data_IF_589163744208
#
_entry.id   IF_589163744208
#
_cell.length_a   1.000
_cell.length_b   1.000
_cell.length_c   1.000
_cell.angle_alpha   90.00
_cell.angle_beta   90.00
_cell.angle_gamma   90.00
#
_symmetry.space_group_name_H-M   'P 1'
#
loop_
_entity.id
_entity.type
_entity.pdbx_description
1 polymer ?
#
# COMPACT_ATOMS: atom_id res chain seq x y z
N UNK A 1 57.95 66.23 45.65
CA UNK A 1 58.63 65.53 44.92
C UNK A 1 58.68 64.19 45.07
N UNK A 2 58.86 63.58 43.46
CA UNK A 2 58.76 62.64 43.18
C UNK A 2 57.19 61.55 42.49
N UNK A 3 57.55 61.34 40.98
CA UNK A 3 56.40 60.62 40.31
C UNK A 3 56.48 59.40 40.79
N UNK A 4 55.46 58.38 40.99
CA UNK A 4 55.63 57.00 40.70
C UNK A 4 54.40 56.78 39.57
N UNK A 5 54.94 56.32 38.55
CA UNK A 5 54.24 55.85 37.08
C UNK A 5 53.93 54.58 37.66
N UNK A 6 52.30 54.03 37.44
CA UNK A 6 51.97 52.81 37.91
C UNK A 6 51.71 52.54 36.16
N UNK A 7 52.63 51.48 35.64
CA UNK A 7 52.05 50.64 34.63
C UNK A 7 50.89 49.67 34.74
N UNK A 8 49.87 49.89 34.17
CA UNK A 8 48.65 48.99 33.97
C UNK A 8 48.66 47.87 32.73
N UNK A 9 49.26 46.89 32.91
CA UNK A 9 49.41 46.22 31.93
C UNK A 9 48.05 45.34 31.61
N UNK A 10 47.22 45.19 30.62
CA UNK A 10 45.88 45.60 30.23
C UNK A 10 46.84 43.60 29.82
N UNK A 11 45.54 42.75 30.65
CA UNK A 11 46.45 41.07 29.67
C UNK A 11 44.73 40.79 29.22
N UNK A 12 44.98 41.31 27.86
CA UNK A 12 43.58 40.49 26.63
C UNK A 12 43.44 38.75 26.21
N UNK A 13 42.43 38.52 27.00
CA UNK A 13 42.10 37.60 27.20
C UNK A 13 41.25 36.95 25.76
N UNK A 14 42.21 36.67 25.18
CA UNK A 14 41.40 35.89 23.57
C UNK A 14 40.36 34.72 23.81
N UNK A 15 39.26 34.46 23.87
CA UNK A 15 38.16 33.53 23.91
C UNK A 15 38.07 32.86 22.13
N UNK A 16 38.71 31.75 22.23
CA UNK A 16 38.64 30.66 20.86
C UNK A 16 37.06 30.19 21.26
N UNK A 17 36.40 30.87 20.38
CA UNK A 17 35.07 30.19 20.21
C UNK A 17 35.07 28.51 19.10
N UNK A 18 35.10 28.00 19.69
CA UNK A 18 35.02 26.54 18.89
C UNK A 18 33.65 26.45 18.39
N UNK A 19 33.33 27.33 17.21
CA UNK A 19 32.58 26.59 15.66
C UNK A 19 32.66 24.91 15.82
N UNK A 20 31.38 24.22 16.82
CA UNK A 20 31.24 22.62 16.47
C UNK A 20 30.32 22.58 15.16
N UNK A 21 30.95 22.13 13.92
CA UNK A 21 30.00 21.75 12.67
C UNK A 21 29.20 20.72 13.23
N UNK A 22 28.44 20.78 13.53
CA UNK A 22 27.45 19.40 13.77
C UNK A 22 27.21 18.87 12.30
N UNK A 23 27.83 18.13 11.95
CA UNK A 23 27.71 17.11 10.70
C UNK A 23 26.52 16.22 10.87
N UNK A 24 25.60 17.42 10.42
CA UNK A 24 23.94 15.98 10.31
C UNK A 24 24.62 14.74 9.77
N UNK A 25 24.43 13.47 10.04
CA UNK A 25 25.08 12.13 9.46
C UNK A 25 23.41 12.31 8.23
N UNK A 26 24.28 11.93 7.22
CA UNK A 26 23.07 11.60 5.75
C UNK A 26 22.39 10.71 5.91
N UNK A 27 21.08 11.14 6.05
CA UNK A 27 19.64 10.51 6.40
C UNK A 27 20.32 9.44 5.15
N UNK A 28 20.16 8.28 5.82
CA UNK A 28 20.44 6.03 5.10
C UNK A 28 19.53 6.59 4.02
N UNK A 29 19.39 6.54 2.37
CA UNK A 29 18.38 6.82 1.50
C UNK A 29 17.36 5.41 1.57
N UNK A 30 16.51 5.81 1.87
CA UNK A 30 15.38 4.46 1.64
C UNK A 30 15.39 3.71 0.48
N UNK A 31 15.47 2.50 1.00
CA UNK A 31 15.67 1.28 -0.25
C UNK A 31 14.78 1.69 -1.12
N UNK A 32 15.28 1.73 -2.81
CA UNK A 32 14.26 2.13 -3.48
C UNK A 32 13.68 1.00 -3.81
N UNK A 33 12.69 0.18 -3.69
CA UNK A 33 11.93 -0.94 -4.66
C UNK A 33 11.96 -0.41 -6.01
N UNK A 34 12.96 -1.02 -7.24
CA UNK A 34 12.45 -0.77 -8.40
C UNK A 34 11.08 -2.14 -8.75
N UNK A 35 10.19 -1.52 -9.00
CA UNK A 35 8.63 -2.68 -9.03
C UNK A 35 9.30 -3.22 -10.47
N UNK A 36 8.77 -3.95 -10.61
CA UNK A 36 8.96 -4.77 -12.00
C UNK A 36 7.29 -4.93 -12.04
N UNK A 37 7.18 -4.17 -13.53
CA UNK A 37 5.45 -3.88 -14.17
C UNK A 37 5.86 -4.79 -14.83
N UNK A 38 6.83 -5.13 -15.58
CA UNK A 38 6.57 -6.40 -16.65
C UNK A 38 5.97 -7.27 -16.97
N UNK A 39 6.04 -7.87 -17.98
CA UNK A 39 5.33 -9.82 -17.97
C UNK A 39 5.90 -10.21 -17.34
N UNK A 40 4.53 -10.68 -16.67
CA UNK A 40 4.94 -11.70 -15.34
C UNK A 40 4.24 -13.48 -16.06
N UNK A 41 5.01 -14.37 -15.72
CA UNK A 41 4.00 -15.95 -16.14
C UNK A 41 4.27 -16.52 -14.72
N UNK A 42 2.86 -16.56 -14.06
CA UNK A 42 2.49 -17.06 -13.36
C UNK A 42 1.66 -17.78 -13.22
N UNK A 43 1.59 -19.58 -12.64
CA UNK A 43 0.40 -20.48 -12.55
C UNK A 43 0.02 -20.81 -14.02
N UNK A 44 0.54 -20.61 -15.15
CA UNK A 44 0.34 -20.97 -16.44
C UNK A 44 0.01 -19.66 -17.53
N UNK A 45 -0.81 -18.55 -16.80
CA UNK A 45 -1.30 -17.44 -17.50
C UNK A 45 0.17 -16.52 -17.34
N UNK A 46 0.02 -15.67 -18.65
CA UNK A 46 0.72 -14.41 -19.01
C UNK A 46 0.49 -13.35 -18.48
N UNK A 47 0.59 -12.90 -17.42
CA UNK A 47 -0.33 -11.32 -17.42
C UNK A 47 0.82 -10.40 -18.16
N UNK A 48 0.08 -9.75 -18.98
CA UNK A 48 0.78 -8.51 -19.37
C UNK A 48 1.67 -7.60 -18.97
N UNK A 49 2.94 -6.94 -19.38
CA UNK A 49 3.35 -5.47 -18.50
C UNK A 49 2.31 -4.25 -18.87
N UNK A 50 2.08 -3.61 -17.47
CA UNK A 50 1.83 -2.44 -17.58
C UNK A 50 2.48 -1.13 -18.14
N UNK A 51 1.49 -0.62 -19.00
CA UNK A 51 2.32 0.45 -19.90
C UNK A 51 2.41 2.05 -18.45
N UNK A 52 3.51 1.64 -18.35
CA UNK A 52 4.08 2.53 -17.53
C UNK A 52 3.63 4.37 -17.80
N UNK A 53 4.11 4.49 -18.68
CA UNK A 53 3.77 5.70 -19.32
C UNK A 53 2.25 6.17 -19.12
N UNK A 54 1.59 5.37 -18.89
CA UNK A 54 -0.29 5.82 -18.86
C UNK A 54 -0.83 5.92 -17.15
N UNK A 55 0.29 5.13 -16.76
CA UNK A 55 0.16 5.40 -15.07
C UNK A 55 0.80 6.33 -14.17
N UNK A 56 -0.01 7.23 -14.00
CA UNK A 56 0.53 8.09 -12.66
C UNK A 56 1.48 7.64 -11.62
N UNK A 57 2.67 8.00 -11.99
CA UNK A 57 3.91 7.76 -11.60
C UNK A 57 3.78 7.62 -9.74
N UNK A 58 3.04 8.45 -9.21
CA UNK A 58 2.37 8.00 -7.64
C UNK A 58 2.03 7.02 -7.19
N UNK A 59 1.30 6.43 -8.53
CA UNK A 59 0.57 5.16 -7.85
C UNK A 59 1.40 3.73 -7.94
N UNK A 60 2.80 3.95 -8.70
CA UNK A 60 3.79 2.76 -8.36
C UNK A 60 4.26 2.70 -7.05
N UNK A 61 4.04 1.22 -6.96
CA UNK A 61 4.83 0.35 -5.68
C UNK A 61 6.26 1.70 -5.28
N UNK A 62 6.12 1.66 -4.25
CA UNK A 62 7.47 2.25 -3.56
C UNK A 62 7.37 1.69 -1.66
N UNK A 63 8.88 2.01 -1.40
CA UNK A 63 9.04 1.96 -0.51
C UNK A 63 9.28 3.75 0.38
N UNK A 64 8.10 3.89 1.11
CA UNK A 64 7.94 5.34 1.61
C UNK A 64 8.24 5.06 3.28
N UNK A 65 8.11 6.55 3.60
CA UNK A 65 8.56 6.83 5.04
C UNK A 65 7.05 6.95 5.68
N UNK A 66 6.71 6.10 6.61
CA UNK A 66 5.37 5.79 7.19
C UNK A 66 4.91 5.28 9.11
N UNK A 67 5.63 6.83 9.37
CA UNK A 67 5.57 6.93 10.91
C UNK A 67 4.02 6.35 11.32
N UNK A 68 4.14 5.69 11.91
CA UNK A 68 2.62 5.12 12.01
C UNK A 68 2.65 3.96 13.43
N UNK A 69 1.76 4.39 14.28
CA UNK A 69 1.72 3.15 15.63
C UNK A 69 0.97 2.15 15.57
N UNK A 70 0.97 1.52 13.84
CA UNK A 70 0.38 0.62 13.58
C UNK A 70 1.56 -0.74 13.63
N UNK A 71 1.47 -1.48 14.20
CA UNK A 71 2.87 -2.88 13.88
C UNK A 71 2.97 -2.96 12.38
N UNK A 72 4.50 -3.79 12.66
CA UNK A 72 4.63 -3.86 10.89
C UNK A 72 3.91 -5.08 10.48
N UNK A 73 3.45 -5.66 9.33
CA UNK A 73 2.56 -6.46 8.91
C UNK A 73 1.13 -5.94 8.97
N UNK A 74 0.95 -5.03 9.15
CA UNK A 74 -0.33 -4.20 8.83
C UNK A 74 -0.64 -3.61 7.94
N UNK A 75 -1.67 -3.76 7.32
CA UNK A 75 -2.22 -3.18 6.06
C UNK A 75 -3.16 -2.04 6.38
N UNK A 76 -2.55 -0.80 5.90
CA UNK A 76 -3.83 0.18 6.34
C UNK A 76 -4.24 1.13 4.72
N UNK A 77 -5.18 0.49 4.42
CA UNK A 77 -6.36 1.39 3.43
C UNK A 77 -6.47 2.46 3.71
N UNK A 78 -6.07 3.95 2.98
CA UNK A 78 -6.44 4.81 2.68
C UNK A 78 -7.76 5.20 1.33
N UNK A 79 -8.68 5.56 1.35
CA UNK A 79 -9.75 5.30 0.39
C UNK A 79 -9.70 6.47 0.07
N UNK A 80 -9.57 7.45 0.27
CA UNK A 80 -9.14 9.15 0.08
C UNK A 80 -8.05 9.11 -0.96
N UNK A 81 -6.93 9.06 -0.38
CA UNK A 81 -5.66 8.98 -0.64
C UNK A 81 -5.47 7.98 -1.95
N UNK A 82 -6.26 7.28 -2.24
CA UNK A 82 -5.96 5.97 -3.38
C UNK A 82 -4.81 5.47 -2.69
N UNK A 83 -4.13 4.78 -1.99
CA UNK A 83 -3.31 3.93 -1.04
C UNK A 83 -3.60 2.85 -0.62
N UNK A 84 -2.96 1.87 -0.63
CA UNK A 84 -2.60 1.27 0.48
C UNK A 84 -1.16 0.84 1.16
N UNK A 85 -1.11 0.62 2.39
CA UNK A 85 0.15 0.66 3.27
C UNK A 85 0.74 -0.18 3.69
N UNK A 86 1.61 -0.98 3.53
CA UNK A 86 2.20 -2.24 4.37
C UNK A 86 2.84 -2.34 5.11
N UNK A 87 2.93 -1.94 6.29
CA UNK A 87 3.55 -1.37 7.37
C UNK A 87 4.93 -2.21 8.00
N UNK A 88 5.87 -1.46 7.24
CA UNK A 88 7.53 -1.78 7.61
C UNK A 88 8.03 -1.65 8.91
N UNK A 89 8.68 -2.00 9.48
CA UNK A 89 9.77 -1.86 10.45
C UNK A 89 10.14 -0.39 10.30
N UNK A 90 10.55 0.28 11.22
CA UNK A 90 11.60 1.48 10.90
C UNK A 90 10.59 2.50 10.64
N UNK A 91 9.23 2.61 10.84
CA UNK A 91 8.57 4.11 10.62
C UNK A 91 8.67 4.06 8.85
N UNK A 92 8.62 2.80 8.10
CA UNK A 92 8.71 2.79 6.42
C UNK A 92 7.02 1.84 6.58
N UNK A 93 6.80 1.84 5.22
CA UNK A 93 6.01 1.08 4.54
C UNK A 93 6.17 1.06 3.13
N UNK A 94 5.48 -0.01 2.58
CA UNK A 94 5.19 -0.76 1.17
C UNK A 94 4.29 0.24 0.67
N UNK A 95 3.94 1.06 -0.29
CA UNK A 95 2.91 1.73 -0.46
C UNK A 95 2.19 1.32 -1.94
N UNK A 96 1.05 0.90 -2.22
CA UNK A 96 1.17 0.70 -3.52
C UNK A 96 -0.38 1.41 -3.99
N UNK A 97 -0.55 1.96 -5.38
CA UNK A 97 -1.81 2.49 -5.64
C UNK A 97 -3.21 1.69 -5.51
N UNK A 98 -4.05 1.96 -5.53
CA UNK A 98 -5.49 1.46 -5.46
C UNK A 98 -6.56 2.06 -6.42
N UNK A 99 -6.85 1.02 -6.83
CA UNK A 99 -8.83 1.32 -7.23
C UNK A 99 -9.83 0.99 -5.95
N UNK A 100 -10.88 1.66 -5.73
CA UNK A 100 -12.04 1.78 -4.55
C UNK A 100 -12.86 2.02 -5.21
N UNK A 101 -13.90 1.42 -4.51
CA UNK A 101 -15.39 1.35 -4.61
C UNK A 101 -15.70 2.73 -4.66
N UNK A 102 -17.01 2.72 -5.60
CA UNK A 102 -17.63 4.17 -5.83
C UNK A 102 -18.77 4.53 -4.29
N UNK A 103 -18.92 5.38 -4.05
CA UNK A 103 -19.78 6.54 -2.74
C UNK A 103 -20.67 5.07 -2.62
N UNK A 104 -20.89 5.20 -1.55
CA UNK A 104 -21.84 4.24 -1.19
C UNK A 104 -21.66 2.86 -0.78
N UNK A 105 -20.39 2.09 -1.73
CA UNK A 105 -19.78 0.77 -1.04
C UNK A 105 -18.18 1.14 -0.77
N UNK A 106 -18.13 1.97 0.02
CA UNK A 106 -17.20 2.31 1.04
C UNK A 106 -17.24 1.67 2.44
N UNK A 107 -16.33 1.12 2.81
CA UNK A 107 -16.17 -0.02 3.78
C UNK A 107 -14.92 0.72 4.97
N UNK A 108 -15.60 1.17 6.15
CA UNK A 108 -14.04 1.26 6.87
C UNK A 108 -14.14 0.68 7.92
N UNK A 109 -13.42 0.57 8.89
CA UNK A 109 -12.73 -0.30 10.23
C UNK A 109 -11.84 -1.23 10.59
N UNK A 110 -11.82 -1.85 10.98
CA UNK A 110 -10.94 -2.98 11.22
C UNK A 110 -11.35 -4.49 10.78
N UNK A 111 -10.64 -5.19 9.83
CA UNK A 111 -10.34 -6.41 9.79
C UNK A 111 -9.30 -6.92 9.74
N UNK A 112 -8.89 -8.69 9.61
CA UNK A 112 -8.01 -9.17 9.30
C UNK A 112 -8.20 -9.71 8.14
N UNK A 113 -7.07 -10.65 7.43
CA UNK A 113 -6.50 -11.31 6.27
C UNK A 113 -6.88 -12.74 7.19
N UNK A 114 -7.98 -13.33 6.38
CA UNK A 114 -8.68 -14.64 7.08
C UNK A 114 -7.91 -15.63 6.24
N UNK A 115 -8.13 -15.63 5.27
CA UNK A 115 -7.26 -16.72 3.90
C UNK A 115 -6.99 -16.02 2.74
N UNK A 116 -6.22 -16.47 1.57
CA UNK A 116 -5.71 -15.98 0.56
C UNK A 116 -5.62 -17.19 -0.52
N UNK A 117 -5.94 -16.49 -2.07
CA UNK A 117 -6.37 -17.47 -2.56
C UNK A 117 -5.62 -17.04 -4.11
N UNK A 118 -4.69 -17.27 -4.61
CA UNK A 118 -4.04 -17.83 -5.94
C UNK A 118 -4.89 -17.66 -7.51
N UNK A 119 -5.09 -17.01 -7.92
CA UNK A 119 -6.32 -17.14 -9.18
C UNK A 119 -7.51 -17.56 -8.91
N UNK A 120 -7.94 -16.74 -7.95
CA UNK A 120 -9.69 -16.84 -7.16
C UNK A 120 -10.38 -17.12 -8.57
N UNK A 121 -11.66 -18.14 -8.02
CA UNK A 121 -12.80 -17.96 -8.72
C UNK A 121 -13.62 -16.73 -8.94
N UNK A 122 -14.56 -15.64 -9.66
CA UNK A 122 -14.73 -15.13 -8.90
C UNK A 122 -16.75 -15.05 -9.08
N UNK A 123 -17.16 -14.64 -8.14
CA UNK A 123 -18.77 -15.32 -7.86
C UNK A 123 -19.27 -13.53 -7.79
N UNK A 124 -20.19 -13.14 -8.92
CA UNK A 124 -20.68 -11.64 -9.41
C UNK A 124 -21.77 -11.97 -7.96
N UNK A 125 -21.63 -10.83 -6.79
CA UNK A 125 -23.15 -10.39 -6.12
C UNK A 125 -23.87 -10.62 -6.90
N UNK A 126 -25.12 -11.22 -6.31
CA UNK A 126 -26.56 -10.72 -6.58
C UNK A 126 -27.17 -9.57 -7.13
N UNK A 127 -26.97 -8.70 -6.51
CA UNK A 127 -27.14 -6.88 -6.53
C UNK A 127 -26.15 -6.86 -7.40
N UNK A 128 -25.06 -7.06 -8.32
CA UNK A 128 -24.12 -6.98 -9.22
C UNK A 128 -25.16 -7.74 -10.76
N UNK A 129 -25.55 -8.95 -10.37
CA UNK A 129 -26.16 -9.31 -11.45
C UNK A 129 -27.96 -8.85 -11.87
N UNK A 130 -27.95 -8.20 -11.11
CA UNK A 130 -29.14 -7.25 -11.32
C UNK A 130 -29.18 -6.16 -11.73
N UNK A 131 -28.31 -5.53 -11.88
CA UNK A 131 -27.56 -4.27 -12.76
C UNK A 131 -27.21 -4.82 -13.85
N UNK A 132 -26.50 -5.87 -14.02
CA UNK A 132 -25.42 -5.97 -15.29
C UNK A 132 -26.26 -7.25 -15.70
N UNK A 133 -27.08 -7.60 -16.22
CA UNK A 133 -27.81 -9.36 -16.54
C UNK A 133 -27.00 -10.21 -17.24
N UNK A 134 -25.86 -9.40 -18.30
CA UNK A 134 -25.32 -10.41 -19.07
C UNK A 134 -24.16 -11.13 -17.97
N UNK A 135 -24.20 -10.79 -16.23
CA UNK A 135 -23.26 -11.23 -15.29
C UNK A 135 -24.31 -12.56 -14.97
N UNK A 136 -25.45 -13.03 -15.67
CA UNK A 136 -26.09 -14.03 -15.00
C UNK A 136 -25.45 -15.66 -15.38
N UNK A 137 -24.93 -15.58 -16.31
CA UNK A 137 -24.03 -16.94 -16.57
C UNK A 137 -22.79 -17.39 -15.79
N UNK A 138 -22.74 -16.42 -14.58
CA UNK A 138 -22.09 -16.65 -13.95
C UNK A 138 -22.67 -16.59 -12.11
N UNK A 139 -23.65 -16.78 -12.49
CA UNK A 139 -24.47 -17.15 -11.33
C UNK A 139 -24.62 -18.13 -10.38
N UNK A 140 -24.89 -19.59 -10.45
CA UNK A 140 -24.41 -20.65 -10.11
C UNK A 140 -23.00 -20.86 -10.11
N UNK A 141 -21.84 -20.81 -10.81
CA UNK A 141 -20.87 -21.54 -10.85
C UNK A 141 -19.33 -20.38 -10.96
N UNK A 142 -19.82 -19.33 -11.09
CA UNK A 142 -18.66 -17.87 -11.00
C UNK A 142 -18.27 -18.03 -12.37
N UNK A 143 -17.04 -17.38 -12.87
CA UNK A 143 -15.97 -17.68 -13.41
C UNK A 143 -15.02 -18.20 -13.01
N UNK A 144 -14.71 -18.59 -13.94
CA UNK A 144 -13.04 -19.63 -13.87
C UNK A 144 -12.08 -18.14 -13.66
N UNK A 145 -11.03 -19.07 -12.95
CA UNK A 145 -9.74 -18.08 -12.71
C UNK A 145 -9.42 -17.75 -14.58
N UNK A 146 -8.87 -16.70 -14.14
CA UNK A 146 -7.99 -15.84 -15.84
C UNK A 146 -7.64 -14.89 -15.67
N UNK A 147 -7.13 -14.41 -17.22
CA UNK A 147 -6.90 -13.31 -17.50
C UNK A 147 -7.96 -12.06 -17.24
N UNK A 148 -8.53 -12.08 -17.71
CA UNK A 148 -10.15 -11.51 -17.95
C UNK A 148 -10.96 -11.40 -16.75
N UNK A 149 -10.80 -12.35 -15.78
CA UNK A 149 -11.36 -12.30 -13.90
C UNK A 149 -11.04 -11.28 -13.24
N UNK A 150 -12.04 -10.33 -13.14
CA UNK A 150 -12.02 -9.10 -12.22
C UNK A 150 -11.45 -9.40 -11.00
N UNK A 151 -11.33 -10.63 -10.60
CA UNK A 151 -10.26 -10.70 -9.12
C UNK A 151 -8.93 -10.73 -9.61
N UNK A 152 -8.14 -11.07 -10.86
CA UNK A 152 -7.14 -11.02 -10.97
C UNK A 152 -6.43 -12.17 -10.27
N UNK A 153 -4.68 -11.77 -10.39
CA UNK A 153 -4.11 -13.17 -9.99
C UNK A 153 -4.29 -13.31 -8.53
N UNK A 154 -4.41 -12.49 -7.82
CA UNK A 154 -4.91 -12.83 -6.14
C UNK A 154 -5.55 -12.31 -5.60
N UNK A 155 -6.33 -12.77 -4.20
CA UNK A 155 -7.23 -12.36 -3.80
C UNK A 155 -7.03 -12.93 -2.41
N UNK A 156 -7.00 -11.57 -0.90
CA UNK A 156 -7.08 -11.78 0.07
C UNK A 156 -8.40 -11.27 0.66
N UNK A 157 -9.18 -12.09 1.43
CA UNK A 157 -10.35 -12.36 1.72
C UNK A 157 -10.76 -11.69 3.30
N UNK A 158 -11.00 -10.03 3.67
CA UNK A 158 -11.18 -9.55 4.97
C UNK A 158 -12.59 -10.17 5.96
N UNK A 159 -12.08 -10.93 7.13
CA UNK A 159 -13.41 -10.64 7.97
C UNK A 159 -13.52 -9.52 9.39
N UNK A 160 -14.05 -9.50 9.65
CA UNK A 160 -14.17 -8.86 10.93
C UNK A 160 -13.53 -9.52 12.05
N UNK A 161 -13.78 -8.43 13.37
CA UNK A 161 -13.12 -9.45 14.67
C UNK A 161 -13.70 -10.47 15.08
N UNK A 162 -15.39 -10.60 14.69
CA UNK A 162 -15.96 -11.70 14.80
C UNK A 162 -15.83 -12.80 14.43
N UNK A 163 -15.45 -12.66 12.73
CA UNK A 163 -14.83 -13.85 12.47
C UNK A 163 -16.06 -13.68 11.31
N UNK A 164 -16.34 -12.91 10.60
CA UNK A 164 -17.26 -12.82 10.20
C UNK A 164 -17.32 -12.76 8.77
N UNK A 165 -17.21 -13.54 7.66
CA UNK A 165 -16.83 -12.34 6.45
C UNK A 165 -17.38 -11.08 6.29
N UNK A 166 -16.95 -10.05 5.82
CA UNK A 166 -16.81 -8.76 5.57
C UNK A 166 -17.51 -8.78 4.26
N UNK A 167 -17.33 -9.62 3.60
CA UNK A 167 -17.44 -9.17 2.08
C UNK A 167 -16.54 -8.89 0.96
N UNK A 168 -15.90 -7.96 1.52
CA UNK A 168 -14.65 -7.28 0.79
C UNK A 168 -13.14 -7.89 0.88
N UNK A 169 -12.68 -7.50 -0.16
CA UNK A 169 -11.58 -8.06 -0.74
C UNK A 169 -10.66 -6.96 -1.13
N UNK A 170 -8.95 -7.74 -0.64
CA UNK A 170 -8.33 -7.11 -1.46
C UNK A 170 -7.71 -8.05 -2.69
N UNK A 171 -7.73 -7.33 -4.00
CA UNK A 171 -7.51 -8.06 -5.07
C UNK A 171 -6.53 -7.38 -6.19
N UNK A 172 -6.36 -8.34 -7.16
CA UNK A 172 -5.80 -7.99 -8.28
C UNK A 172 -6.82 -7.53 -9.02
N UNK A 173 -6.52 -6.58 -10.54
CA UNK A 173 -7.27 -5.92 -11.43
C UNK A 173 -6.62 -6.55 -13.05
N UNK A 174 -7.42 -7.25 -13.89
CA UNK A 174 -6.53 -7.00 -15.17
C UNK A 174 -6.97 -5.68 -15.92
N UNK A 175 -7.68 -4.98 -15.08
CA UNK A 175 -7.92 -3.39 -15.95
C UNK A 175 -6.68 -1.81 -14.97
N UNK A 176 -5.80 -2.26 -14.79
CA UNK A 176 -4.50 -1.34 -14.27
C UNK A 176 -4.88 0.00 -14.35
N UNK A 177 -5.52 0.50 -15.25
CA UNK A 177 -6.30 1.74 -15.18
C UNK A 177 -7.31 2.14 -14.38
N UNK A 178 -7.90 1.62 -13.79
CA UNK A 178 -9.01 1.56 -12.89
C UNK A 178 -7.81 2.06 -10.90
N UNK A 179 -6.82 1.87 -11.29
CA UNK A 179 -5.99 2.63 -10.38
C UNK A 179 -5.89 4.20 -10.18
N UNK A 180 -5.79 4.52 -8.68
CA UNK A 180 -6.35 5.91 -8.76
C UNK A 180 -7.88 6.65 -9.03
N UNK A 181 -8.78 5.41 -9.24
CA UNK A 181 -9.86 5.83 -9.13
C UNK A 181 -10.65 5.37 -8.55
N UNK A 182 -12.45 5.56 -8.27
CA UNK A 182 -13.40 5.07 -7.87
C UNK A 182 -14.06 4.56 -8.68
N UNK A 183 -13.99 3.15 -8.92
CA UNK A 183 -14.42 2.28 -10.19
C UNK A 183 -15.08 0.87 -9.63
N UNK A 184 -15.01 0.45 -8.58
CA UNK A 184 -15.37 -0.83 -8.24
C UNK A 184 -16.71 -0.66 -7.21
N UNK A 185 -17.10 -2.01 -6.87
CA UNK A 185 -18.43 -1.97 -6.34
C UNK A 185 -17.99 -2.55 -4.57
N UNK A 186 -17.05 -1.86 -4.07
CA UNK A 186 -16.46 -1.85 -3.13
C UNK A 186 -14.86 -2.26 -2.73
N UNK A 187 -14.93 -4.04 -3.41
CA UNK A 187 -13.06 -4.32 -3.03
C UNK A 187 -12.30 -3.31 -3.75
N UNK A 188 -11.25 -3.39 -2.78
CA UNK A 188 -9.89 -2.65 -2.98
C UNK A 188 -9.07 -3.29 -4.14
N UNK A 189 -8.52 -2.70 -5.29
CA UNK A 189 -8.40 -2.93 -6.69
C UNK A 189 -6.64 -2.71 -6.42
N UNK A 190 -5.68 -3.85 -6.93
CA UNK A 190 -4.40 -3.56 -6.97
C UNK A 190 -3.82 -3.87 -8.73
N UNK A 191 -3.06 -3.44 -9.04
CA UNK A 191 -2.33 -4.03 -10.07
C UNK A 191 -1.82 -5.62 -9.99
N UNK A 192 -2.09 -6.37 -10.77
CA UNK A 192 -1.81 -7.92 -10.83
C UNK A 192 -0.06 -8.23 -9.92
N UNK A 193 0.93 -7.45 -10.74
CA UNK A 193 1.81 -7.34 -9.61
C UNK A 193 2.24 -6.94 -8.36
N UNK A 194 1.10 -5.97 -8.05
CA UNK A 194 1.45 -5.40 -7.05
C UNK A 194 0.86 -5.89 -6.17
N UNK A 195 -0.43 -6.82 -6.27
CA UNK A 195 -1.10 -7.98 -5.64
C UNK A 195 -0.50 -9.14 -5.34
N UNK A 196 0.48 -9.55 -6.63
CA UNK A 196 1.74 -11.06 -5.91
C UNK A 196 2.66 -10.54 -4.80
N UNK A 197 2.87 -9.29 -4.89
CA UNK A 197 4.11 -8.97 -4.20
C UNK A 197 3.38 -8.84 -2.83
N UNK A 198 2.43 -8.18 -2.88
CA UNK A 198 1.42 -7.77 -1.14
C UNK A 198 1.03 -9.46 -1.17
N UNK A 199 0.36 -10.40 -1.55
CA UNK A 199 0.44 -11.84 -1.34
C UNK A 199 1.21 -12.23 -0.89
N UNK A 200 2.32 -12.08 -0.96
CA UNK A 200 3.83 -13.13 -0.73
C UNK A 200 4.11 -12.93 0.97
N UNK A 201 4.05 -11.04 1.28
CA UNK A 201 3.90 -10.61 2.42
C UNK A 201 3.23 -11.10 3.38
N UNK A 202 1.72 -11.12 3.11
CA UNK A 202 1.22 -11.39 3.85
C UNK A 202 0.95 -12.73 4.54
N UNK A 203 0.63 -13.09 5.69
CA UNK A 203 0.46 -14.14 6.58
C UNK A 203 -1.13 -14.35 6.76
N UNK A 204 -2.08 -15.19 6.37
CA UNK A 204 -3.25 -15.28 6.87
C UNK A 204 -3.60 -15.55 8.54
N UNK A 205 -4.73 -15.54 8.76
CA UNK A 205 -5.11 -15.28 10.26
C UNK A 205 -5.15 -14.32 10.33
N UNK A 206 -4.97 -14.22 11.71
CA UNK A 206 -5.37 -13.14 13.05
C UNK A 206 -4.26 -12.43 13.03
N UNK A 207 -2.92 -12.78 12.28
CA UNK A 207 -1.58 -12.78 11.82
C UNK A 207 -1.40 -11.17 11.08
N UNK A 208 -2.29 -11.12 10.22
CA UNK A 208 -2.71 -9.61 9.32
C UNK A 208 -3.88 -9.06 10.09
N UNK A 209 -3.29 -7.67 10.21
CA UNK A 209 -4.29 -7.07 10.59
C UNK A 209 -4.66 -5.97 9.25
N UNK A 210 -5.97 -5.78 8.87
CA UNK A 210 -6.60 -4.53 7.97
C UNK A 210 -6.92 -3.36 8.42
N UNK A 211 -6.71 -1.84 8.15
CA UNK A 211 -7.40 -1.07 9.00
C UNK A 211 -7.94 -0.33 7.49
N UNK A 212 -9.25 0.12 7.09
CA UNK A 212 -9.73 0.55 6.45
C UNK A 212 -10.08 2.45 6.86
N UNK A 213 -9.67 3.23 6.31
CA UNK A 213 -9.95 4.64 6.58
C UNK A 213 -10.66 5.57 5.35
N UNK A 214 -11.55 6.21 5.84
CA UNK A 214 -12.00 6.83 5.10
C UNK A 214 -11.80 8.51 4.91
#
# INVERSE_FOLDING_TARGET
MNRRQFLISSAATATLALAGCTTVPPIAATPQLTPDYGVIVDAGYTIPAVPMQRLEARFSRQIVRYPTEYAPGTIVVDTPEKFLYYVLPNGEAVRYGIGVGRAGFAWEGEAYVAWKQAWPRWHPPVEMIEREPHLEEYADGGMDPGLTNPLGARALYLFDQDGKDTLYRLHGTPQWDSIGTAASSGCIRLINQDIIDLYDRVTPGRNTKVVVLQ
#
